data_IF_359181290664
#
_entry.id   IF_359181290664
#
_cell.length_a   1.000
_cell.length_b   1.000
_cell.length_c   1.000
_cell.angle_alpha   90.00
_cell.angle_beta   90.00
_cell.angle_gamma   90.00
#
_symmetry.space_group_name_H-M   'P 1'
#
loop_
_entity.id
_entity.type
_entity.pdbx_description
1 polymer ?
#
# COMPACT_ATOMS: atom_id res chain seq x y z
N UNK A 1 -10.51 -22.97 5.00
CA UNK A 1 -11.46 -21.68 5.96
C UNK A 1 -10.58 -22.53 7.29
N UNK A 2 -10.09 -21.76 7.99
CA UNK A 2 -8.97 -22.28 9.63
C UNK A 2 -10.54 -22.47 10.13
N UNK A 3 -10.57 -23.12 11.09
CA UNK A 3 -11.77 -23.88 11.99
C UNK A 3 -10.66 -24.58 13.13
N UNK A 4 -10.50 -23.92 14.51
CA UNK A 4 -10.24 -24.73 15.64
C UNK A 4 -8.54 -24.87 15.14
N UNK A 5 -7.55 -24.07 14.64
CA UNK A 5 -6.55 -24.51 14.04
C UNK A 5 -6.41 -25.42 12.86
N UNK A 6 -7.16 -25.76 12.20
CA UNK A 6 -7.01 -26.39 11.41
C UNK A 6 -7.68 -26.40 9.80
N UNK A 7 -6.88 -26.23 8.75
CA UNK A 7 -6.91 -26.01 7.81
C UNK A 7 -8.09 -26.90 6.98
N UNK A 8 -9.08 -26.51 7.05
CA UNK A 8 -10.34 -27.55 6.38
C UNK A 8 -10.21 -27.46 4.69
N UNK A 9 -10.19 -27.73 3.51
CA UNK A 9 -10.05 -27.36 2.59
C UNK A 9 -11.28 -27.72 1.64
N UNK A 10 -12.40 -26.45 1.53
CA UNK A 10 -13.44 -26.87 0.93
C UNK A 10 -13.25 -26.69 -0.49
N UNK A 11 -13.44 -27.82 -1.35
CA UNK A 11 -13.52 -27.20 -2.93
C UNK A 11 -14.44 -26.25 -3.73
N UNK A 12 -14.06 -24.97 -3.56
CA UNK A 12 -14.65 -24.11 -4.21
C UNK A 12 -14.76 -23.65 -5.38
N UNK A 13 -15.66 -23.00 -5.60
CA UNK A 13 -15.82 -22.28 -7.50
C UNK A 13 -14.99 -21.65 -7.53
N UNK A 14 -13.89 -20.06 -6.32
CA UNK A 14 -13.06 -19.55 -6.67
C UNK A 14 -11.47 -20.56 -6.78
N UNK A 15 -11.17 -21.51 -6.08
CA UNK A 15 -10.17 -22.61 -6.94
C UNK A 15 -10.16 -22.53 -8.49
N UNK A 16 -11.37 -22.77 -8.80
CA UNK A 16 -11.52 -22.91 -10.16
C UNK A 16 -11.47 -21.82 -11.01
N UNK A 17 -12.06 -21.25 -10.79
CA UNK A 17 -12.01 -19.40 -10.96
C UNK A 17 -10.22 -18.83 -11.11
N UNK A 18 -9.99 -19.12 -9.81
CA UNK A 18 -8.02 -18.71 -9.75
C UNK A 18 -7.18 -19.43 -10.80
N UNK A 19 -7.54 -20.19 -11.46
CA UNK A 19 -6.80 -20.64 -12.86
C UNK A 19 -7.02 -19.89 -13.70
N UNK A 20 -8.20 -18.44 -13.97
CA UNK A 20 -8.15 -17.91 -14.96
C UNK A 20 -7.35 -16.42 -14.72
N UNK A 21 -6.34 -16.18 -15.87
CA UNK A 21 -5.95 -14.93 -16.00
C UNK A 21 -6.83 -13.75 -15.50
N UNK A 22 -6.47 -12.80 -14.71
CA UNK A 22 -6.74 -11.31 -14.15
C UNK A 22 -7.89 -11.90 -13.49
N UNK A 23 -8.64 -13.22 -12.88
CA UNK A 23 -9.90 -13.65 -11.99
C UNK A 23 -8.46 -13.80 -10.70
N UNK A 24 -7.69 -14.57 -10.55
CA UNK A 24 -6.78 -14.86 -9.67
C UNK A 24 -6.30 -13.48 -8.92
N UNK A 25 -6.21 -12.37 -9.85
CA UNK A 25 -5.58 -11.01 -9.06
C UNK A 25 -6.96 -10.08 -8.26
N UNK A 26 -8.43 -10.56 -8.42
CA UNK A 26 -9.66 -10.28 -8.00
C UNK A 26 -9.76 -11.00 -6.37
N UNK A 27 -9.46 -9.96 -5.51
CA UNK A 27 -9.96 -10.38 -3.88
C UNK A 27 -10.74 -11.43 -4.10
N UNK A 28 -11.22 -12.29 -3.08
CA UNK A 28 -12.15 -13.51 -3.23
C UNK A 28 -13.39 -12.80 -2.61
N UNK A 29 -13.33 -11.82 -1.87
CA UNK A 29 -14.48 -11.10 -1.38
C UNK A 29 -15.32 -10.31 -1.98
N UNK A 30 -14.56 -9.65 -3.30
CA UNK A 30 -15.39 -9.00 -4.54
C UNK A 30 -16.18 -9.89 -5.26
N UNK A 31 -16.26 -10.80 -5.13
CA UNK A 31 -16.98 -12.24 -5.79
C UNK A 31 -18.38 -12.05 -5.14
N UNK A 32 -18.40 -11.97 -3.33
CA UNK A 32 -19.01 -11.84 -2.98
C UNK A 32 -20.52 -10.85 -2.89
N UNK A 33 -19.81 -9.29 -3.72
CA UNK A 33 -20.73 -8.31 -3.62
C UNK A 33 -21.74 -8.95 -4.98
N UNK A 34 -21.64 -9.84 -5.92
CA UNK A 34 -22.26 -9.87 -6.85
C UNK A 34 -23.63 -10.75 -6.04
N UNK A 35 -23.32 -11.30 -5.13
CA UNK A 35 -24.62 -12.19 -4.36
C UNK A 35 -25.93 -11.00 -4.29
N UNK A 36 -24.62 -9.56 -3.39
CA UNK A 36 -25.75 -8.36 -2.51
C UNK A 36 -27.39 -8.63 -3.20
N UNK A 37 -27.35 -7.99 -4.73
CA UNK A 37 -28.47 -8.07 -5.18
C UNK A 37 -29.48 -9.04 -5.55
N UNK A 38 -28.86 -10.03 -5.30
CA UNK A 38 -29.93 -11.49 -5.37
C UNK A 38 -30.90 -11.34 -3.78
N UNK A 39 -29.85 -11.35 -2.77
CA UNK A 39 -30.31 -11.53 -1.50
C UNK A 39 -31.16 -10.01 -1.09
N UNK A 40 -31.37 -8.81 -1.86
CA UNK A 40 -31.91 -8.04 -1.95
C UNK A 40 -32.94 -8.36 -2.45
N UNK A 41 -33.17 -8.61 -3.57
CA UNK A 41 -34.55 -9.33 -3.57
C UNK A 41 -34.91 -9.96 -3.51
N UNK A 42 -34.44 -11.52 -2.87
CA UNK A 42 -35.01 -12.51 -2.03
C UNK A 42 -35.64 -11.69 -0.44
N UNK A 43 -34.95 -11.02 -0.41
CA UNK A 43 -35.29 -10.22 0.89
C UNK A 43 -36.84 -9.22 0.96
N UNK A 44 -36.95 -8.83 -0.23
CA UNK A 44 -38.05 -8.20 -0.81
C UNK A 44 -39.34 -9.32 -1.19
N UNK A 45 -38.62 -9.80 -1.72
CA UNK A 45 -40.40 -10.88 -1.62
C UNK A 45 -40.47 -11.68 -0.14
N UNK A 46 -39.56 -12.21 0.65
CA UNK A 46 -39.76 -12.33 1.99
C UNK A 46 -40.72 -11.30 2.57
N UNK A 47 -40.41 -10.37 2.50
CA UNK A 47 -41.20 -8.89 3.55
C UNK A 47 -42.22 -9.13 3.00
N UNK A 48 -42.75 -9.20 1.03
CA UNK A 48 -43.92 -8.98 0.42
C UNK A 48 -44.63 -9.91 1.19
N UNK A 49 -44.72 -11.51 1.57
CA UNK A 49 -44.97 -12.32 1.63
C UNK A 49 -45.72 -12.40 3.09
N UNK A 50 -44.59 -12.00 4.01
CA UNK A 50 -44.62 -11.39 5.43
C UNK A 50 -45.64 -10.61 5.56
N UNK A 51 -45.61 -9.55 4.50
CA UNK A 51 -46.71 -8.13 4.77
C UNK A 51 -48.10 -8.38 4.91
N UNK A 52 -48.44 -9.41 3.56
CA UNK A 52 -49.66 -10.29 2.97
C UNK A 52 -49.83 -11.00 3.88
N UNK A 53 -49.40 -11.78 4.90
CA UNK A 53 -49.73 -12.70 5.89
C UNK A 53 -50.95 -12.04 7.07
N UNK A 54 -51.65 -13.00 7.32
CA UNK A 54 -52.86 -12.46 8.34
C UNK A 54 -52.55 -13.42 9.71
N UNK A 55 -50.99 -14.19 9.67
CA UNK A 55 -50.51 -14.33 10.93
C UNK A 55 -49.53 -13.37 11.79
N UNK A 56 -48.90 -14.16 12.58
CA UNK A 56 -47.54 -13.58 13.69
C UNK A 56 -46.51 -13.20 12.54
N UNK A 57 -46.43 -14.12 11.82
CA UNK A 57 -45.28 -13.78 10.57
C UNK A 57 -45.22 -12.24 10.11
N UNK A 58 -46.64 -11.27 9.51
CA UNK A 58 -46.48 -10.01 9.52
C UNK A 58 -45.43 -9.21 10.41
N UNK A 59 -45.17 -9.44 11.83
CA UNK A 59 -44.88 -8.75 12.94
C UNK A 59 -43.19 -9.44 12.87
N UNK A 60 -42.94 -10.91 13.22
CA UNK A 60 -42.39 -11.29 13.20
C UNK A 60 -40.55 -11.18 12.15
N UNK A 61 -41.16 -11.18 10.76
CA UNK A 61 -40.18 -11.58 9.93
C UNK A 61 -39.32 -9.94 9.59
N UNK A 62 -40.29 -8.95 9.83
CA UNK A 62 -39.21 -7.37 9.68
C UNK A 62 -38.74 -7.23 11.17
N UNK A 63 -39.12 -7.94 12.37
CA UNK A 63 -38.19 -7.52 13.21
C UNK A 63 -36.78 -8.57 13.11
N UNK A 64 -37.01 -10.09 12.50
CA UNK A 64 -35.95 -10.88 12.39
C UNK A 64 -35.15 -10.20 11.65
N UNK A 65 -35.22 -9.24 10.25
CA UNK A 65 -34.74 -8.78 9.25
C UNK A 65 -33.96 -7.38 10.17
N UNK A 66 -34.93 -6.82 10.59
CA UNK A 66 -33.86 -5.67 11.17
C UNK A 66 -32.97 -6.10 12.65
N UNK A 67 -32.99 -7.40 13.22
CA UNK A 67 -32.45 -7.46 14.08
C UNK A 67 -31.21 -8.40 13.18
N UNK A 68 -31.31 -8.99 12.34
CA UNK A 68 -29.94 -9.59 11.00
C UNK A 68 -29.14 -7.91 11.41
N UNK A 69 -29.20 -7.47 10.60
CA UNK A 69 -29.02 -5.85 10.23
C UNK A 69 -28.19 -4.93 11.15
N UNK A 70 -28.43 -5.78 12.43
CA UNK A 70 -27.61 -4.89 13.89
C UNK A 70 -26.13 -5.16 13.93
N UNK A 71 -25.86 -6.78 13.21
CA UNK A 71 -24.29 -6.84 13.14
C UNK A 71 -23.55 -6.12 11.87
N UNK A 72 -24.49 -5.50 11.45
CA UNK A 72 -23.77 -5.12 10.01
C UNK A 72 -23.67 -3.59 10.06
N UNK A 73 -24.16 -3.11 11.44
CA UNK A 73 -23.81 -1.61 11.74
C UNK A 73 -22.65 -0.90 11.70
N UNK A 74 -21.90 -0.33 10.66
CA UNK A 74 -20.28 -0.05 10.69
C UNK A 74 -20.27 0.07 12.11
N UNK A 75 -19.01 -0.29 12.91
CA UNK A 75 -18.71 0.39 13.97
C UNK A 75 -17.63 1.15 13.56
N UNK A 76 -17.02 2.43 14.54
CA UNK A 76 -15.94 3.32 13.83
C UNK A 76 -14.73 2.50 13.60
N UNK A 77 -13.94 3.30 12.08
CA UNK A 77 -12.74 2.33 12.10
C UNK A 77 -11.72 3.06 13.46
N UNK A 78 -10.72 2.05 13.54
CA UNK A 78 -9.72 2.92 14.31
C UNK A 78 -8.84 3.79 12.78
N UNK A 79 -8.52 4.73 13.67
CA UNK A 79 -8.39 5.72 13.19
C UNK A 79 -6.88 5.89 13.75
N UNK A 80 -5.92 6.16 12.90
CA UNK A 80 -4.40 6.48 13.18
C UNK A 80 -4.02 7.88 12.85
N UNK A 81 -3.16 8.39 13.81
CA UNK A 81 -2.63 10.14 13.24
C UNK A 81 -1.48 9.16 12.15
N UNK A 82 -1.15 10.02 10.78
CA UNK A 82 -0.57 10.05 9.60
C UNK A 82 0.91 11.27 9.82
N UNK A 83 1.92 10.89 9.77
CA UNK A 83 3.07 11.44 9.85
C UNK A 83 2.47 12.77 8.69
N UNK A 84 2.51 14.11 9.23
CA UNK A 84 2.60 15.19 8.10
C UNK A 84 3.44 15.17 6.79
N UNK A 85 2.60 15.87 5.76
CA UNK A 85 4.04 16.24 4.66
C UNK A 85 4.71 16.94 4.95
N UNK A 86 5.94 16.16 4.70
CA UNK A 86 6.78 16.82 4.78
C UNK A 86 7.25 18.81 4.60
N UNK A 87 8.24 19.20 4.89
CA UNK A 87 7.58 21.22 4.73
C UNK A 87 8.51 21.30 3.11
N UNK A 88 9.24 20.62 3.08
CA UNK A 88 10.39 20.85 1.86
C UNK A 88 9.42 19.93 0.86
N UNK A 89 8.22 19.17 0.59
CA UNK A 89 7.10 18.98 -0.08
C UNK A 89 6.20 20.27 -0.23
N UNK A 90 5.54 20.45 0.76
CA UNK A 90 4.23 21.55 0.60
C UNK A 90 5.06 23.09 0.54
N UNK A 91 6.06 23.32 0.79
CA UNK A 91 6.42 24.89 0.46
C UNK A 91 7.01 24.74 -1.38
N UNK A 92 7.16 23.38 -1.63
CA UNK A 92 7.92 23.45 -3.19
C UNK A 92 9.45 23.34 -3.30
N UNK A 93 9.96 23.11 -2.11
CA UNK A 93 11.79 23.78 -2.32
C UNK A 93 12.23 22.15 -2.62
N UNK A 94 11.19 21.04 -2.97
CA UNK A 94 11.91 19.90 -3.10
C UNK A 94 12.29 20.06 -5.18
N UNK A 95 11.89 21.14 -5.39
CA UNK A 95 12.64 21.57 -6.64
C UNK A 95 13.81 22.12 -7.07
N UNK A 96 14.43 22.44 -5.85
CA UNK A 96 15.63 22.39 -5.59
C UNK A 96 16.71 21.24 -5.80
N UNK A 97 15.82 19.85 -5.54
CA UNK A 97 16.86 18.81 -5.94
C UNK A 97 15.87 18.04 -7.07
N UNK A 98 14.78 18.34 -7.46
CA UNK A 98 14.14 17.46 -8.47
C UNK A 98 13.57 18.69 -9.34
N UNK A 99 13.73 18.41 -10.48
CA UNK A 99 12.28 19.43 -12.25
C UNK A 99 11.63 18.48 -11.88
N UNK A 100 10.30 19.36 -12.46
CA UNK A 100 8.96 19.33 -12.69
C UNK A 100 9.02 18.45 -13.60
N UNK A 101 8.40 17.10 -13.24
CA UNK A 101 8.45 15.82 -14.17
C UNK A 101 9.54 14.85 -13.77
N UNK A 102 10.51 14.75 -13.44
CA UNK A 102 11.40 14.62 -12.29
C UNK A 102 11.01 13.34 -11.70
N UNK A 103 12.51 12.47 -10.84
CA UNK A 103 11.56 11.35 -10.52
C UNK A 103 12.34 11.91 -8.86
N UNK A 104 11.55 12.19 -7.75
CA UNK A 104 11.48 11.89 -6.10
C UNK A 104 11.80 10.75 -5.43
N UNK A 105 12.99 10.13 -5.16
CA UNK A 105 12.90 8.82 -4.37
C UNK A 105 13.11 9.25 -2.82
N UNK A 106 11.74 8.72 -2.65
CA UNK A 106 11.28 8.75 -0.79
C UNK A 106 12.24 7.48 -0.18
N UNK A 107 12.75 8.25 0.98
CA UNK A 107 13.58 6.93 1.97
C UNK A 107 12.70 7.33 3.19
N UNK A 108 12.11 6.23 3.81
CA UNK A 108 11.99 4.56 2.98
C UNK A 108 11.28 4.86 1.96
N UNK A 109 11.15 3.88 0.76
CA UNK A 109 10.67 3.55 -0.48
C UNK A 109 8.51 2.51 -0.25
N UNK A 110 8.21 3.77 -0.73
CA UNK A 110 6.49 3.13 -0.33
C UNK A 110 6.41 1.62 -0.66
N UNK A 111 6.04 1.23 0.42
CA UNK A 111 5.66 -0.28 0.38
C UNK A 111 4.03 -0.39 0.58
N UNK A 112 3.59 -1.37 0.69
CA UNK A 112 1.88 -1.27 0.79
C UNK A 112 1.61 -1.64 2.17
N UNK A 113 2.30 -2.23 3.10
CA UNK A 113 1.81 -1.79 4.43
C UNK A 113 2.35 -0.46 4.71
N UNK A 114 3.01 0.51 3.90
CA UNK A 114 3.52 1.87 4.62
C UNK A 114 3.23 2.79 3.14
N UNK A 115 2.39 3.10 2.36
CA UNK A 115 2.11 3.93 1.37
C UNK A 115 2.12 5.60 1.66
N UNK A 116 2.33 5.65 2.81
CA UNK A 116 2.54 7.21 3.74
C UNK A 116 3.04 8.43 2.56
N UNK A 117 4.39 7.91 1.86
CA UNK A 117 5.29 8.96 1.33
C UNK A 117 4.70 9.25 -0.29
N UNK A 118 3.93 8.25 -0.56
CA UNK A 118 3.03 8.73 -1.56
C UNK A 118 2.14 9.67 -1.70
N UNK A 119 2.00 10.34 -0.11
CA UNK A 119 0.96 11.46 -0.45
C UNK A 119 1.90 12.70 -0.71
N UNK A 120 3.21 12.39 -0.91
CA UNK A 120 4.16 13.59 -1.03
C UNK A 120 4.19 13.97 -2.50
N UNK A 121 3.62 12.97 -3.66
CA UNK A 121 3.44 13.44 -4.79
C UNK A 121 2.32 14.10 -5.07
N UNK A 122 1.21 13.47 -4.32
CA UNK A 122 -0.03 14.55 -4.23
C UNK A 122 -0.38 15.76 -3.42
N UNK A 123 0.37 15.82 -2.42
CA UNK A 123 0.81 17.34 -2.30
C UNK A 123 1.56 18.30 -2.60
N UNK A 124 2.55 17.86 -3.59
CA UNK A 124 2.92 18.11 -5.06
C UNK A 124 2.17 18.65 -5.78
N UNK A 125 1.10 18.26 -6.61
CA UNK A 125 0.18 17.89 -7.68
C UNK A 125 0.31 17.27 -8.54
N UNK A 126 1.56 15.89 -7.53
CA UNK A 126 1.55 14.91 -8.62
C UNK A 126 2.97 15.67 -9.94
N UNK A 127 3.45 16.41 -9.62
CA UNK A 127 4.68 17.04 -9.97
C UNK A 127 5.84 16.48 -10.51
N UNK A 128 5.62 15.22 -9.98
CA UNK A 128 7.38 14.29 -9.45
C UNK A 128 6.90 13.26 -9.41
N UNK A 129 7.43 11.96 -10.20
CA UNK A 129 7.57 10.84 -10.25
C UNK A 129 8.23 10.39 -8.70
N UNK A 130 7.71 8.82 -8.17
CA UNK A 130 8.11 8.09 -7.78
C UNK A 130 9.01 7.14 -7.80
N UNK A 131 9.68 6.15 -7.29
CA UNK A 131 9.64 4.47 -7.75
C UNK A 131 8.73 4.04 -6.84
N UNK A 132 8.60 2.95 -7.42
CA UNK A 132 7.99 1.80 -6.36
C UNK A 132 6.37 2.13 -6.29
N UNK A 133 5.83 2.13 -4.98
CA UNK A 133 4.53 2.49 -4.66
C UNK A 133 3.87 1.43 -5.08
N UNK A 134 2.48 1.33 -4.65
CA UNK A 134 1.03 1.00 -4.55
C UNK A 134 0.21 1.05 -5.91
N UNK A 135 0.85 -0.41 -6.41
CA UNK A 135 0.04 -0.95 -7.69
C UNK A 135 0.04 -2.68 -7.97
N UNK A 136 -0.71 -2.95 -9.14
CA UNK A 136 -0.95 -4.27 -8.82
C UNK A 136 -0.16 -4.79 -10.25
N UNK A 137 0.96 -5.03 -9.85
CA UNK A 137 1.76 -5.61 -11.30
C UNK A 137 2.38 -6.81 -11.40
N UNK A 138 2.85 -7.57 -11.73
CA UNK A 138 4.22 -8.62 -12.06
C UNK A 138 4.98 -8.24 -10.27
N UNK A 139 5.27 -9.43 -9.99
CA UNK A 139 6.11 -9.86 -8.70
C UNK A 139 7.00 -10.88 -8.28
N UNK A 140 8.11 -10.88 -8.15
CA UNK A 140 9.31 -11.77 -8.17
C UNK A 140 9.76 -12.28 -9.76
N UNK A 141 10.53 -13.57 -9.84
CA UNK A 141 11.25 -13.95 -10.96
C UNK A 141 10.11 -15.01 -11.64
N UNK A 142 8.79 -15.35 -11.17
CA UNK A 142 7.59 -16.08 -11.65
C UNK A 142 6.57 -15.05 -12.43
N UNK A 143 6.55 -13.84 -12.37
CA UNK A 143 5.60 -12.77 -12.64
C UNK A 143 4.05 -13.07 -12.11
N UNK A 144 3.70 -13.58 -10.84
CA UNK A 144 3.03 -13.74 -10.07
C UNK A 144 2.44 -12.12 -9.93
N UNK A 145 1.06 -11.90 -10.10
CA UNK A 145 0.64 -10.46 -9.78
C UNK A 145 0.09 -10.36 -8.41
N UNK A 146 1.15 -9.07 -7.45
CA UNK A 146 1.07 -8.69 -6.58
C UNK A 146 1.28 -7.46 -6.17
N UNK A 147 0.55 -6.50 -5.01
CA UNK A 147 0.71 -5.52 -5.13
C UNK A 147 2.17 -4.81 -4.65
N UNK A 148 2.10 -3.85 -5.40
CA UNK A 148 3.59 -3.14 -5.44
C UNK A 148 4.70 -3.64 -5.96
N UNK A 149 5.78 -3.41 -6.41
CA UNK A 149 6.90 -3.87 -7.16
C UNK A 149 7.88 -5.21 -6.37
N UNK A 150 8.67 -6.10 -7.24
CA UNK A 150 9.41 -6.87 -6.19
C UNK A 150 10.22 -5.63 -5.90
N UNK A 151 11.19 -5.66 -4.66
CA UNK A 151 11.96 -5.30 -3.98
C UNK A 151 13.26 -4.40 -4.75
N UNK A 152 14.04 -3.84 -5.29
CA UNK A 152 15.33 -3.79 -5.58
C UNK A 152 16.41 -3.69 -4.50
N UNK A 153 17.37 -3.93 -4.78
CA UNK A 153 18.59 -4.19 -3.79
C UNK A 153 18.41 -3.04 -2.65
N UNK A 154 18.84 -1.80 -3.66
CA UNK A 154 18.90 -0.39 -2.96
C UNK A 154 17.54 -0.77 -1.48
N UNK A 155 16.25 -0.61 -2.15
CA UNK A 155 14.86 -0.63 -1.44
C UNK A 155 14.74 -1.93 -0.41
N UNK A 156 15.65 -3.17 -0.39
CA UNK A 156 16.00 -3.98 0.21
C UNK A 156 16.74 -3.30 1.79
N UNK A 157 17.94 -2.88 1.05
CA UNK A 157 18.84 -2.53 1.94
C UNK A 157 18.49 -1.13 3.17
N UNK A 158 17.48 -0.03 2.77
CA UNK A 158 16.80 0.62 2.79
C UNK A 158 15.78 0.55 3.76
N UNK A 159 15.11 -0.79 3.92
CA UNK A 159 13.67 -1.38 4.59
C UNK A 159 14.70 -2.17 5.84
N UNK A 160 15.42 -3.07 5.20
CA UNK A 160 16.14 -3.19 6.73
C UNK A 160 16.62 -2.25 7.49
N UNK A 161 17.38 -1.35 6.86
CA UNK A 161 17.74 -0.32 8.04
C UNK A 161 16.62 0.90 9.09
N UNK A 162 15.72 0.70 7.97
CA UNK A 162 14.72 1.66 8.62
C UNK A 162 14.02 0.96 9.51
N UNK A 163 14.13 -0.65 9.64
CA UNK A 163 13.05 -1.26 10.20
C UNK A 163 14.19 -1.98 11.91
N UNK A 164 15.80 -2.02 11.49
CA UNK A 164 16.36 -2.42 12.92
C UNK A 164 17.00 -1.09 13.65
N UNK A 165 17.59 0.03 13.00
CA UNK A 165 18.25 1.01 13.15
C UNK A 165 19.55 0.46 13.05
N UNK A 166 20.20 -0.38 12.31
CA UNK A 166 22.09 -0.86 12.30
C UNK A 166 22.25 -0.31 10.77
N UNK A 167 23.39 0.25 11.01
CA UNK A 167 23.93 0.92 9.80
C UNK A 167 24.73 -0.87 9.55
N UNK A 168 24.68 -1.04 8.08
CA UNK A 168 25.51 -2.06 7.28
C UNK A 168 26.55 -1.11 6.79
N UNK A 169 27.19 -2.45 6.86
CA UNK A 169 29.31 -2.13 5.76
C UNK A 169 28.66 -1.63 4.88
N UNK A 170 29.33 -0.44 4.03
CA UNK A 170 28.90 -0.37 2.61
C UNK A 170 30.13 -0.37 1.67
N UNK A 171 30.29 -1.26 1.35
CA UNK A 171 31.41 -1.69 -0.02
C UNK A 171 30.76 -1.32 -1.17
N UNK A 172 31.73 -1.38 -2.08
CA UNK A 172 31.65 -0.91 -3.23
C UNK A 172 30.55 -1.64 -4.35
N UNK A 173 30.52 -3.01 -4.01
CA UNK A 173 29.44 -3.60 -4.65
C UNK A 173 28.01 -3.42 -4.06
N UNK A 174 27.73 -2.74 -2.54
CA UNK A 174 26.37 -2.01 -2.49
C UNK A 174 26.34 -0.35 -3.27
N UNK A 175 27.08 -0.15 -3.19
CA UNK A 175 27.39 1.58 -4.27
C UNK A 175 26.72 1.11 -5.42
N UNK A 176 27.34 -0.15 -6.04
CA UNK A 176 27.41 0.19 -7.49
C UNK A 176 26.00 -0.37 -7.85
N UNK A 177 25.28 -1.29 -6.84
CA UNK A 177 23.81 -1.88 -7.08
C UNK A 177 23.12 -0.35 -6.42
N UNK A 178 24.07 0.23 -5.92
CA UNK A 178 22.20 2.06 -5.62
C UNK A 178 22.96 2.42 -6.74
N UNK A 179 23.33 3.22 -7.50
CA UNK A 179 23.89 3.41 -8.63
C UNK A 179 23.26 2.92 -9.75
N UNK A 180 23.27 1.51 -9.90
CA UNK A 180 22.32 0.89 -10.78
C UNK A 180 20.95 1.00 -10.86
N UNK A 181 20.30 1.40 -9.06
CA UNK A 181 18.46 1.21 -9.21
C UNK A 181 18.53 2.54 -9.60
N UNK A 182 18.96 3.68 -9.05
CA UNK A 182 19.26 4.79 -9.04
C UNK A 182 18.82 5.45 -11.04
N UNK A 183 19.87 4.83 -10.96
CA UNK A 183 20.22 4.81 -12.86
C UNK A 183 18.53 4.32 -13.42
N UNK A 184 18.12 3.05 -13.05
CA UNK A 184 17.18 2.30 -13.87
C UNK A 184 15.62 3.30 -13.32
N UNK A 185 15.52 4.01 -12.18
CA UNK A 185 14.45 4.76 -11.75
C UNK A 185 14.22 6.16 -12.12
N UNK A 186 15.52 6.72 -13.07
CA UNK A 186 15.61 7.56 -13.26
C UNK A 186 15.81 8.63 -12.20
N UNK A 187 16.32 8.57 -11.40
CA UNK A 187 16.01 9.28 -10.32
C UNK A 187 16.88 10.60 -10.35
N UNK A 188 16.33 11.76 -9.48
CA UNK A 188 16.64 13.02 -9.85
C UNK A 188 17.53 13.57 -8.24
N UNK A 189 16.97 13.00 -7.41
CA UNK A 189 17.23 13.21 -6.00
C UNK A 189 16.82 12.03 -5.25
N UNK A 190 17.04 12.00 -3.80
CA UNK A 190 16.66 10.72 -2.59
C UNK A 190 16.54 11.70 -1.71
N UNK A 191 15.65 11.46 -0.61
CA UNK A 191 15.07 12.23 -0.04
C UNK A 191 14.70 11.52 1.50
N UNK A 192 15.45 11.98 2.02
CA UNK A 192 14.89 11.34 4.03
C UNK A 192 14.24 12.69 4.61
N UNK A 193 13.04 12.13 4.84
CA UNK A 193 11.99 13.29 5.67
C UNK A 193 12.51 12.33 7.27
N UNK A 194 11.29 12.64 7.85
CA UNK A 194 11.17 12.25 9.14
C UNK A 194 10.74 10.43 9.02
N UNK A 195 11.32 9.74 9.81
CA UNK A 195 11.05 8.41 9.20
C UNK A 195 12.19 7.22 10.58
N UNK A 196 11.68 6.60 10.95
CA UNK A 196 12.16 4.93 11.73
C UNK A 196 13.60 4.98 11.58
N UNK A 197 14.31 5.21 12.74
CA UNK A 197 15.43 5.32 12.77
C UNK A 197 16.63 6.05 11.93
N UNK A 198 16.02 7.74 11.61
CA UNK A 198 16.13 8.36 10.33
C UNK A 198 17.81 8.72 10.58
N UNK A 199 18.62 8.74 11.09
CA UNK A 199 19.82 8.99 11.73
C UNK A 199 20.97 7.87 11.15
N UNK A 200 20.49 6.31 11.12
CA UNK A 200 21.06 5.42 10.74
C UNK A 200 20.52 5.29 9.49
N UNK A 201 19.48 5.80 8.65
CA UNK A 201 19.36 5.86 7.57
C UNK A 201 19.92 7.11 6.74
N UNK A 202 20.25 7.83 7.31
CA UNK A 202 20.93 8.98 6.58
C UNK A 202 22.18 8.64 6.46
N UNK A 203 23.24 7.79 7.65
CA UNK A 203 24.50 7.63 7.44
C UNK A 203 24.48 6.49 6.55
N UNK A 204 23.62 5.95 6.66
CA UNK A 204 24.08 4.78 5.23
C UNK A 204 23.63 5.58 4.03
N UNK A 205 22.67 6.78 3.62
CA UNK A 205 22.95 7.31 2.45
C UNK A 205 24.21 7.94 2.22
N UNK A 206 24.53 8.92 3.18
CA UNK A 206 25.92 9.28 3.48
C UNK A 206 26.90 8.32 2.71
N UNK A 207 26.93 7.18 3.45
CA UNK A 207 27.76 6.02 2.61
C UNK A 207 27.54 5.64 1.36
N UNK A 208 26.37 5.53 0.68
CA UNK A 208 26.38 5.35 -0.33
C UNK A 208 26.12 6.50 -1.60
N UNK A 209 26.20 7.47 -1.37
CA UNK A 209 25.90 8.57 -1.96
C UNK A 209 26.44 9.88 -1.74
N UNK A 210 27.40 9.97 -0.91
CA UNK A 210 28.27 11.39 -0.34
C UNK A 210 27.42 11.87 0.42
N UNK A 211 27.80 13.13 1.14
CA UNK A 211 26.74 14.09 2.00
C UNK A 211 25.91 14.61 1.73
N UNK A 212 25.09 14.18 2.68
CA UNK A 212 23.47 14.94 1.82
C UNK A 212 23.12 16.42 2.56
N UNK A 213 22.16 16.93 2.21
CA UNK A 213 22.18 18.47 2.59
C UNK A 213 20.81 18.63 2.87
N UNK A 214 20.63 18.88 4.40
CA UNK A 214 19.16 19.62 4.74
C UNK A 214 18.81 20.59 4.18
N UNK A 215 17.33 20.56 3.48
CA UNK A 215 16.63 21.62 3.04
C UNK A 215 15.60 21.36 3.57
N UNK A 216 14.65 22.25 4.59
CA UNK A 216 14.15 22.46 5.90
C UNK A 216 14.00 21.17 6.50
N UNK A 217 13.10 20.28 6.46
CA UNK A 217 13.08 19.22 7.41
C UNK A 217 13.03 17.70 6.68
N UNK A 218 13.75 17.80 5.48
CA UNK A 218 14.41 16.93 4.95
C UNK A 218 15.81 16.63 4.54
N UNK A 219 16.64 15.62 4.67
CA UNK A 219 17.74 15.40 4.13
C UNK A 219 17.60 14.90 2.78
N UNK A 220 18.13 15.44 1.86
CA UNK A 220 18.31 15.39 -0.11
C UNK A 220 20.26 15.47 -0.63
N UNK A 221 19.86 14.35 -1.43
CA UNK A 221 20.75 13.74 -2.06
C UNK A 221 20.80 13.98 -4.05
N UNK A 222 20.78 15.03 -4.25
CA UNK A 222 20.87 15.09 -5.56
C UNK A 222 21.85 14.27 -6.58
N UNK A 223 21.14 13.18 -7.21
CA UNK A 223 21.63 12.10 -8.23
C UNK A 223 22.50 12.64 -9.38
N UNK A 224 23.50 12.91 -9.54
CA UNK A 224 24.20 13.23 -11.38
C UNK A 224 23.95 11.90 -11.59
N UNK A 225 23.48 12.58 -13.03
CA UNK A 225 23.10 12.02 -14.11
C UNK A 225 24.54 11.51 -14.93
#
# INVERSE_FOLDING_TARGET
VTLNHQHIHFPSLYNLLNKVPMVNAALPTRYALALIPLFAVLLAYGLDAAAQSRMVARYIVPVAVVAAIIPMIPTPLATTTRAPVPQFISTGDWRQCTPDGGVLVPVPLPTPPQPDVMRWAAAAGDAFAMPEGFFIGPYGPNGISSIGRYPSGTSQLLAQVSTTGVIPQIDDAARARTQADLAYWKADCVALAQAPHEDALRSTLDQLLGQGRLIDDTWTWKVSR
#
